data_IF_415429568764
#
_entry.id   IF_415429568764
#
_cell.length_a   1.000
_cell.length_b   1.000
_cell.length_c   1.000
_cell.angle_alpha   90.00
_cell.angle_beta   90.00
_cell.angle_gamma   90.00
#
_symmetry.space_group_name_H-M   'P 1'
#
loop_
_entity.id
_entity.type
_entity.pdbx_description
1 polymer ?
#
# COMPACT_ATOMS: atom_id res chain seq x y z
N UNK A 1 10.04 11.41 26.15
CA UNK A 1 8.60 11.07 24.74
C UNK A 1 8.12 12.65 24.73
N UNK A 2 6.89 12.67 25.07
CA UNK A 2 6.10 13.70 25.86
C UNK A 2 6.79 14.96 25.33
N UNK A 3 7.56 15.40 26.32
CA UNK A 3 8.33 16.61 25.84
C UNK A 3 9.10 17.01 24.20
N UNK A 4 9.56 16.21 23.70
CA UNK A 4 10.42 15.79 22.22
C UNK A 4 9.11 16.08 21.59
N UNK A 5 7.93 15.72 21.92
CA UNK A 5 7.12 15.67 20.48
C UNK A 5 6.21 16.77 20.81
N UNK A 6 6.31 17.53 21.52
CA UNK A 6 5.98 18.89 21.97
C UNK A 6 6.69 19.77 21.19
N UNK A 7 7.84 19.36 21.24
CA UNK A 7 9.26 20.33 20.33
C UNK A 7 8.87 20.40 19.40
N UNK A 8 8.57 19.35 18.30
CA UNK A 8 8.44 19.50 17.03
C UNK A 8 6.98 19.60 16.42
N UNK A 9 6.19 19.41 17.32
CA UNK A 9 4.35 19.37 17.14
C UNK A 9 4.22 20.58 15.85
N UNK A 10 4.76 21.41 16.24
CA UNK A 10 4.58 22.95 15.96
C UNK A 10 4.79 23.04 14.26
N UNK A 11 5.83 22.41 13.86
CA UNK A 11 6.71 22.72 12.76
C UNK A 11 5.72 21.23 11.69
N UNK A 12 5.42 20.32 12.47
CA UNK A 12 5.48 18.91 11.83
C UNK A 12 3.53 19.49 11.32
N UNK A 13 2.89 19.61 12.56
CA UNK A 13 1.42 20.76 11.59
C UNK A 13 1.35 21.47 10.66
N UNK A 14 2.95 22.19 10.50
CA UNK A 14 2.75 23.15 9.37
C UNK A 14 2.70 22.60 8.30
N UNK A 15 3.77 21.15 8.59
CA UNK A 15 4.12 20.54 7.05
C UNK A 15 2.73 19.39 7.01
N UNK A 16 2.10 18.93 7.55
CA UNK A 16 0.59 18.07 7.70
C UNK A 16 -0.10 19.24 6.64
N UNK A 17 -0.56 20.33 7.27
CA UNK A 17 -1.93 21.29 6.87
C UNK A 17 -1.05 21.85 5.62
N UNK A 18 0.18 21.52 5.00
CA UNK A 18 0.75 22.43 3.41
C UNK A 18 0.85 20.99 2.82
N UNK A 19 0.51 20.05 3.08
CA UNK A 19 0.20 18.92 2.26
C UNK A 19 -1.62 18.73 1.47
N UNK A 20 -1.95 18.61 2.87
CA UNK A 20 -3.54 18.92 2.67
C UNK A 20 -4.09 19.74 2.22
N UNK A 21 -3.14 20.79 2.30
CA UNK A 21 -3.72 21.77 1.06
C UNK A 21 -2.98 22.11 -0.12
N UNK A 22 -2.17 21.52 -0.39
CA UNK A 22 -1.52 21.34 -1.88
C UNK A 22 -1.24 19.60 -1.94
N UNK A 23 -2.29 19.01 -2.28
CA UNK A 23 -1.81 17.92 -2.68
C UNK A 23 -1.78 16.98 -3.62
N UNK A 24 -0.44 16.48 -3.96
CA UNK A 24 0.26 16.25 -4.69
C UNK A 24 -0.19 14.77 -5.14
N UNK A 25 -0.25 14.03 -6.63
CA UNK A 25 -0.74 12.66 -6.75
C UNK A 25 0.24 11.77 -6.53
N UNK A 26 0.25 10.34 -6.61
CA UNK A 26 1.40 9.44 -7.14
C UNK A 26 2.52 9.95 -7.99
N UNK A 27 3.62 9.50 -7.73
CA UNK A 27 5.08 10.00 -8.90
C UNK A 27 4.70 11.97 -9.22
N UNK A 28 4.13 12.17 -8.71
CA UNK A 28 4.01 14.20 -8.54
C UNK A 28 4.65 14.45 -7.01
N UNK A 29 4.73 13.83 -6.30
CA UNK A 29 4.95 14.43 -5.16
C UNK A 29 5.76 15.57 -4.33
N UNK A 30 6.38 16.48 -5.97
CA UNK A 30 7.79 17.13 -5.75
C UNK A 30 7.60 18.12 -4.75
N UNK A 31 6.85 18.73 -3.92
CA UNK A 31 7.13 19.74 -2.89
C UNK A 31 7.03 19.43 -1.57
N UNK A 32 5.95 17.86 -1.77
CA UNK A 32 5.67 17.38 -0.41
C UNK A 32 7.04 16.49 0.08
N UNK A 33 7.85 15.69 -1.17
CA UNK A 33 8.74 15.30 -0.67
C UNK A 33 9.93 16.08 -0.14
N UNK A 34 10.27 16.94 -1.12
CA UNK A 34 11.21 18.34 -0.71
C UNK A 34 11.43 18.72 0.78
N UNK A 35 9.57 19.26 0.62
CA UNK A 35 9.70 19.58 2.23
C UNK A 35 10.15 19.13 3.21
N UNK A 36 9.54 17.61 3.35
CA UNK A 36 10.29 16.59 4.15
C UNK A 36 11.64 16.36 4.15
N UNK A 37 12.35 16.37 3.20
CA UNK A 37 13.93 16.46 3.09
C UNK A 37 14.28 17.39 3.67
N UNK A 38 14.26 18.72 3.22
CA UNK A 38 14.42 20.01 3.50
C UNK A 38 14.13 19.74 5.34
N UNK A 39 12.92 19.22 6.31
CA UNK A 39 12.89 19.17 7.18
C UNK A 39 13.89 18.40 8.70
N UNK A 40 14.46 17.31 7.44
CA UNK A 40 14.82 16.27 8.24
C UNK A 40 16.38 16.84 8.03
N UNK A 41 16.94 17.41 7.08
CA UNK A 41 18.64 17.76 6.66
C UNK A 41 18.66 18.93 7.60
N UNK A 42 17.48 19.82 7.97
CA UNK A 42 17.17 20.92 9.01
C UNK A 42 17.70 20.15 10.66
N UNK A 43 17.36 18.91 10.84
CA UNK A 43 17.44 18.50 11.78
C UNK A 43 18.73 18.08 12.25
N UNK A 44 19.34 18.05 11.30
CA UNK A 44 20.77 17.20 11.50
C UNK A 44 20.43 15.96 10.56
N UNK A 45 19.89 15.49 10.48
CA UNK A 45 19.50 13.67 9.26
C UNK A 45 19.78 14.02 8.35
N UNK A 46 21.18 13.01 8.22
CA UNK A 46 21.28 13.04 6.14
C UNK A 46 20.73 12.48 5.36
N UNK A 47 20.23 12.87 4.42
CA UNK A 47 19.36 12.22 4.04
C UNK A 47 19.45 12.49 1.96
N UNK A 48 19.45 11.37 1.54
CA UNK A 48 20.10 10.56 0.41
C UNK A 48 18.10 11.39 -0.65
N UNK A 49 18.63 12.28 -1.69
CA UNK A 49 17.66 12.71 -2.47
C UNK A 49 17.84 13.23 -3.80
N UNK A 50 17.36 12.47 -4.91
CA UNK A 50 15.92 11.46 -4.98
C UNK A 50 16.82 9.96 -4.78
N UNK A 51 15.91 9.02 -4.27
CA UNK A 51 16.26 7.47 -3.84
C UNK A 51 15.79 6.77 -4.96
N UNK A 52 16.68 5.88 -4.74
CA UNK A 52 15.83 4.27 -5.35
C UNK A 52 15.30 4.64 -6.54
N UNK A 53 16.01 5.50 -7.62
CA UNK A 53 15.47 5.69 -9.10
C UNK A 53 14.15 6.48 -9.12
N UNK A 54 13.55 6.44 -8.03
CA UNK A 54 12.63 7.36 -8.08
C UNK A 54 12.26 8.87 -7.40
N UNK A 55 12.38 9.87 -8.62
CA UNK A 55 12.45 11.22 -8.34
C UNK A 55 12.04 11.87 -6.46
N UNK A 56 10.94 11.42 -6.53
CA UNK A 56 10.07 12.23 -5.00
C UNK A 56 10.80 11.15 -3.78
N UNK A 57 11.49 9.79 -4.42
CA UNK A 57 11.99 9.19 -2.81
C UNK A 57 12.69 10.05 -2.52
N UNK A 58 12.99 9.50 -0.93
CA UNK A 58 14.23 9.91 0.00
C UNK A 58 14.48 8.89 1.17
N UNK A 59 15.64 8.61 1.20
CA UNK A 59 16.06 8.05 2.37
C UNK A 59 17.20 9.01 3.71
N UNK A 60 16.78 9.08 4.74
CA UNK A 60 17.38 9.74 5.63
C UNK A 60 17.84 8.35 6.56
N UNK A 61 18.55 8.95 6.97
CA UNK A 61 19.75 7.64 8.38
C UNK A 61 19.93 8.38 9.37
N UNK A 62 19.40 8.20 10.36
CA UNK A 62 19.78 8.24 11.82
C UNK A 62 20.94 6.92 12.32
N UNK A 63 21.66 6.97 12.95
CA UNK A 63 22.60 5.95 13.61
C UNK A 63 23.63 5.36 12.71
N UNK A 64 24.24 5.67 11.68
CA UNK A 64 24.99 5.45 10.37
C UNK A 64 25.52 4.48 11.07
N UNK A 65 26.04 3.12 10.07
CA UNK A 65 26.74 2.33 10.40
C UNK A 65 27.02 1.08 11.99
N UNK A 66 25.56 0.65 12.49
CA UNK A 66 25.24 -0.24 13.47
C UNK A 66 24.70 -1.18 12.43
N UNK A 67 24.79 -2.47 13.31
CA UNK A 67 24.66 -3.78 12.32
C UNK A 67 22.87 -3.98 12.48
N UNK A 68 22.24 -3.69 13.23
CA UNK A 68 20.84 -3.73 13.51
C UNK A 68 20.24 -2.56 12.26
N UNK A 69 19.02 -3.21 11.51
CA UNK A 69 18.23 -1.65 11.19
C UNK A 69 16.90 -2.08 11.03
N UNK A 70 16.14 -1.12 11.06
CA UNK A 70 14.92 -0.43 10.83
C UNK A 70 14.36 0.47 10.17
N UNK A 71 13.54 0.28 9.14
CA UNK A 71 12.73 1.62 8.26
C UNK A 71 11.39 1.98 9.47
N UNK A 72 11.57 3.56 8.59
CA UNK A 72 10.04 3.95 8.96
C UNK A 72 9.93 4.97 7.49
N UNK A 73 8.83 3.77 7.31
CA UNK A 73 7.99 4.41 5.65
C UNK A 73 7.40 5.97 5.89
N UNK A 74 7.86 6.45 4.89
CA UNK A 74 6.81 8.07 5.21
C UNK A 74 5.73 7.72 3.24
N UNK A 75 4.96 7.67 3.87
CA UNK A 75 3.75 8.02 2.71
C UNK A 75 3.26 9.64 2.58
N UNK A 76 2.92 10.00 1.22
CA UNK A 76 2.73 11.60 1.19
C UNK A 76 2.46 11.71 -0.45
N UNK A 77 1.28 10.57 -1.16
CA UNK A 77 1.00 11.17 -2.07
C UNK A 77 -0.57 11.32 -2.08
N UNK A 78 -1.51 11.89 -2.78
CA UNK A 78 -2.81 12.32 -2.63
C UNK A 78 -3.43 11.45 -3.47
N UNK A 79 -4.96 11.47 -3.45
CA UNK A 79 -6.00 10.90 -4.51
C UNK A 79 -5.82 12.05 -5.38
N UNK A 80 -6.36 11.37 -6.66
CA UNK A 80 -6.84 12.39 -7.79
C UNK A 80 -7.74 13.10 -7.42
N UNK A 81 -7.96 14.36 -7.48
CA UNK A 81 -9.30 14.45 -7.39
C UNK A 81 -10.16 14.90 -6.02
N UNK A 82 -9.87 13.84 -5.16
CA UNK A 82 -10.13 13.89 -3.86
C UNK A 82 -8.81 14.28 -2.95
N UNK A 83 -7.50 14.83 -3.14
CA UNK A 83 -6.67 15.00 -2.19
C UNK A 83 -6.23 13.88 -1.34
N UNK A 84 -5.92 14.38 -0.42
CA UNK A 84 -5.04 13.35 0.86
C UNK A 84 -6.34 12.68 1.79
N UNK A 85 -7.56 12.31 1.00
CA UNK A 85 -8.98 11.35 1.14
C UNK A 85 -8.31 9.82 1.99
N UNK A 86 -6.65 9.57 2.04
CA UNK A 86 -6.37 8.16 2.55
C UNK A 86 -5.53 8.70 3.65
N UNK A 87 -5.22 9.81 3.79
CA UNK A 87 -4.90 10.42 5.04
C UNK A 87 -3.04 10.42 5.09
N UNK A 88 -2.59 10.38 3.53
CA UNK A 88 -0.97 10.07 3.66
C UNK A 88 -0.38 11.27 4.61
N UNK A 89 -0.71 12.69 4.06
CA UNK A 89 -0.33 13.50 4.41
C UNK A 89 -0.06 13.66 6.35
N UNK A 90 -0.63 13.23 7.01
CA UNK A 90 -1.12 12.98 8.67
C UNK A 90 -0.18 11.92 8.99
N UNK A 91 0.19 10.73 7.60
CA UNK A 91 0.85 9.67 8.03
C UNK A 91 2.19 9.46 7.40
N UNK A 92 2.50 10.35 6.79
CA UNK A 92 4.07 11.27 6.52
C UNK A 92 4.23 11.74 7.80
N UNK A 93 3.52 13.07 7.94
CA UNK A 93 3.99 13.60 9.46
C UNK A 93 4.73 13.15 10.75
N UNK A 94 3.30 11.33 10.89
CA UNK A 94 3.74 11.04 11.99
C UNK A 94 5.24 10.29 11.83
N UNK A 95 5.27 9.64 10.45
CA UNK A 95 6.70 8.99 10.28
C UNK A 95 8.18 10.07 10.26
N UNK A 96 7.88 11.30 9.92
CA UNK A 96 9.03 12.68 9.97
C UNK A 96 8.96 12.79 11.25
N UNK A 97 7.87 12.70 12.64
CA UNK A 97 7.59 13.14 13.91
C UNK A 97 8.63 12.12 14.69
N UNK A 98 8.53 10.76 14.11
CA UNK A 98 9.10 9.75 14.92
C UNK A 98 10.53 9.80 14.53
N UNK A 99 10.49 9.98 13.39
CA UNK A 99 11.89 10.43 12.86
C UNK A 99 12.94 11.82 13.80
N UNK A 100 12.48 12.74 13.93
CA UNK A 100 13.01 13.84 14.94
C UNK A 100 13.16 13.32 15.99
N UNK A 101 12.09 12.83 16.70
CA UNK A 101 12.59 11.66 18.25
C UNK A 101 13.07 11.40 18.48
N UNK A 102 13.28 10.46 17.00
CA UNK A 102 14.31 9.58 17.60
C UNK A 102 15.94 9.73 17.18
N UNK A 103 16.14 10.95 16.54
CA UNK A 103 17.36 11.77 16.60
C UNK A 103 17.75 12.22 17.48
N UNK A 104 17.24 12.74 18.35
CA UNK A 104 17.03 13.52 19.79
C UNK A 104 17.66 12.11 20.74
N UNK A 105 17.47 10.90 20.43
CA UNK A 105 17.62 10.18 21.42
C UNK A 105 18.21 9.04 20.68
N UNK A 106 19.32 9.29 20.05
CA UNK A 106 19.77 8.14 18.64
C UNK A 106 20.54 7.61 19.34
N UNK A 107 21.32 7.87 20.62
CA UNK A 107 22.79 7.02 21.34
C UNK A 107 21.97 6.42 22.15
N UNK A 108 20.44 6.05 22.49
CA UNK A 108 19.95 5.08 23.34
C UNK A 108 19.49 4.03 22.25
N UNK A 109 19.86 4.15 20.97
CA UNK A 109 18.83 3.31 20.02
C UNK A 109 20.48 2.41 19.77
N UNK A 110 20.71 1.20 19.58
CA UNK A 110 22.15 0.45 19.27
C UNK A 110 21.54 0.16 17.89
N UNK A 111 20.86 0.24 16.54
CA UNK A 111 20.62 0.36 15.64
C UNK A 111 20.53 1.71 14.72
N UNK A 112 20.65 1.37 13.33
CA UNK A 112 20.36 1.89 12.02
C UNK A 112 19.13 2.14 11.62
N UNK A 113 18.56 3.88 11.90
CA UNK A 113 16.75 3.89 11.87
C UNK A 113 17.12 5.06 9.95
N UNK A 114 16.34 3.65 9.51
CA UNK A 114 16.04 4.73 8.00
C UNK A 114 14.94 5.43 7.92
N UNK A 115 14.56 6.43 7.54
CA UNK A 115 13.65 6.83 7.31
C UNK A 115 13.23 7.31 5.73
N UNK A 116 12.55 6.18 5.01
CA UNK A 116 12.35 6.27 4.23
C UNK A 116 10.99 6.52 3.22
N UNK A 117 11.18 7.72 2.71
CA UNK A 117 9.81 8.37 1.56
C UNK A 117 9.21 7.17 0.46
N UNK A 118 8.40 6.77 0.25
CA UNK A 118 7.93 5.95 -0.48
C UNK A 118 6.59 6.22 -1.00
N UNK A 119 6.58 7.12 -2.43
CA UNK A 119 6.06 7.86 -2.89
C UNK A 119 4.94 6.58 -3.70
N UNK A 120 3.88 7.03 -3.55
CA UNK A 120 3.02 6.82 -5.41
C UNK A 120 2.34 5.16 -4.80
N UNK A 121 1.60 5.45 -3.17
CA UNK A 121 1.34 4.35 -3.26
C UNK A 121 -0.06 3.80 -3.68
N UNK A 122 -1.06 5.11 -3.91
CA UNK A 122 -2.75 4.37 -4.48
C UNK A 122 -2.43 4.61 -5.79
N UNK A 123 -1.31 5.00 -6.79
CA UNK A 123 -1.64 4.49 -7.87
C UNK A 123 -0.80 3.59 -8.73
N UNK A 124 0.61 3.33 -8.41
CA UNK A 124 1.82 2.69 -9.01
C UNK A 124 2.18 1.34 -8.03
N UNK A 125 2.08 1.53 -6.53
CA UNK A 125 2.65 0.63 -5.70
C UNK A 125 4.04 1.23 -5.33
N UNK A 126 4.48 2.52 -5.20
CA UNK A 126 6.18 2.56 -5.04
C UNK A 126 7.06 2.32 -4.38
N UNK A 127 6.26 1.21 -3.38
CA UNK A 127 7.11 0.90 -2.50
C UNK A 127 7.48 -1.29 -2.79
N UNK A 128 7.10 -1.07 -4.54
CA UNK A 128 7.28 -2.86 -4.95
C UNK A 128 8.36 -2.84 -5.80
N UNK A 129 8.96 -1.30 -6.45
CA UNK A 129 9.81 -1.56 -7.19
C UNK A 129 11.02 -1.20 -6.12
N UNK A 130 10.77 -0.33 -5.10
CA UNK A 130 11.65 -0.14 -3.87
C UNK A 130 11.93 -1.86 -3.46
N UNK A 131 11.26 -2.48 -3.23
CA UNK A 131 11.55 -4.23 -2.56
C UNK A 131 12.89 -4.60 -3.67
N UNK A 132 11.79 -4.60 -4.98
CA UNK A 132 12.81 -5.43 -6.25
C UNK A 132 14.36 -5.33 -6.16
N UNK A 133 14.56 -3.39 -5.71
CA UNK A 133 16.13 -2.94 -5.97
C UNK A 133 16.89 -3.64 -4.31
N UNK A 134 16.24 -4.12 -3.75
CA UNK A 134 16.77 -4.72 -2.35
C UNK A 134 16.44 -3.27 -1.14
N UNK A 135 16.10 -2.53 -1.38
CA UNK A 135 15.95 -1.31 -0.25
C UNK A 135 15.86 -1.72 0.93
N UNK A 136 14.86 -2.68 1.16
CA UNK A 136 14.43 -3.55 2.52
C UNK A 136 15.45 -4.72 3.10
N UNK A 137 16.06 -4.92 2.08
CA UNK A 137 16.80 -6.16 2.54
C UNK A 137 17.96 -5.74 4.42
N UNK A 138 17.62 -7.31 4.68
CA UNK A 138 18.40 -7.41 6.51
C UNK A 138 17.95 -5.92 7.27
N UNK A 139 16.40 -5.29 6.65
CA UNK A 139 15.84 -4.55 7.97
C UNK A 139 15.32 -5.57 8.83
N UNK A 140 15.33 -5.35 10.24
CA UNK A 140 15.12 -6.07 11.11
C UNK A 140 13.60 -6.11 10.99
N UNK A 141 13.22 -4.73 10.88
CA UNK A 141 11.85 -4.41 10.42
C UNK A 141 11.46 -2.81 9.92
N UNK A 142 10.67 -2.76 9.32
CA UNK A 142 9.61 -1.54 8.46
C UNK A 142 7.92 -1.37 9.16
N UNK A 143 8.04 0.29 9.69
CA UNK A 143 7.03 0.29 10.56
C UNK A 143 6.61 1.72 9.88
N UNK A 144 5.31 1.90 10.10
CA UNK A 144 4.42 3.05 9.75
C UNK A 144 3.00 3.22 10.37
N UNK A 145 2.57 4.13 10.39
CA UNK A 145 0.78 4.39 11.02
C UNK A 145 0.29 5.42 10.08
N UNK A 146 -0.84 4.43 9.49
CA UNK A 146 -1.98 5.15 8.73
C UNK A 146 -3.16 5.27 9.45
N UNK A 147 -3.89 6.24 8.85
CA UNK A 147 -5.29 7.05 9.30
C UNK A 147 -5.84 5.90 8.91
N UNK A 148 -7.13 6.22 9.84
CA UNK A 148 -8.36 5.36 10.01
C UNK A 148 -9.98 5.72 10.94
N UNK A 149 -11.01 5.41 10.80
CA UNK A 149 -11.80 4.95 11.92
C UNK A 149 -11.80 4.43 12.91
N UNK A 150 -10.93 3.83 13.02
CA UNK A 150 -10.70 3.03 14.06
C UNK A 150 -9.05 2.75 14.76
N UNK A 151 -8.98 2.32 15.77
CA UNK A 151 -7.54 1.88 15.93
C UNK A 151 -7.63 0.42 15.81
N UNK A 152 -6.49 -0.11 14.81
CA UNK A 152 -6.03 -1.35 14.75
C UNK A 152 -4.83 -1.49 14.71
N UNK A 153 -3.84 -2.88 15.15
CA UNK A 153 -2.46 -3.37 15.24
C UNK A 153 -2.71 -3.90 13.65
N UNK A 154 -3.43 -4.49 13.16
CA UNK A 154 -3.51 -5.16 11.69
C UNK A 154 -4.57 -4.59 11.03
N UNK A 155 -4.21 -5.12 9.75
CA UNK A 155 -5.43 -5.18 8.46
C UNK A 155 -5.04 -6.02 7.49
N UNK A 156 -5.92 -6.37 7.46
CA UNK A 156 -5.47 -7.98 6.21
C UNK A 156 -6.11 -7.89 4.96
N UNK A 157 -4.93 -6.95 4.33
CA UNK A 157 -4.40 -6.93 2.80
C UNK A 157 -4.24 -8.04 2.20
N UNK A 158 -4.97 -7.91 0.86
CA UNK A 158 -5.23 -9.33 0.33
C UNK A 158 -3.99 -8.58 -1.22
N UNK A 159 -3.08 -9.81 -1.41
CA UNK A 159 -2.57 -10.12 -2.81
C UNK A 159 -3.47 -9.67 -4.10
N UNK A 160 -2.37 -8.51 -4.82
CA UNK A 160 -3.57 -8.16 -5.84
C UNK A 160 -2.85 -8.61 -7.29
N UNK A 161 -3.61 -8.55 -8.11
CA UNK A 161 -3.08 -8.40 -9.97
C UNK A 161 -3.94 -8.19 -10.63
N UNK A 162 -3.87 -7.01 -11.43
CA UNK A 162 -4.64 -6.33 -12.37
C UNK A 162 -3.95 -6.93 -13.55
N UNK A 163 -4.96 -6.90 -14.68
CA UNK A 163 -4.97 -7.30 -15.63
C UNK A 163 -5.93 -6.72 -17.25
N UNK A 164 -5.16 -6.14 -18.20
CA UNK A 164 -6.14 -5.62 -19.41
C UNK A 164 -5.84 -7.04 -20.16
N UNK A 165 -6.82 -7.29 -20.65
CA UNK A 165 -7.46 -8.55 -21.79
C UNK A 165 -7.81 -7.60 -23.07
N UNK A 166 -6.93 -7.63 -23.98
CA UNK A 166 -7.81 -7.47 -25.63
C UNK A 166 -8.12 -8.58 -26.33
N UNK A 167 -9.09 -8.36 -26.94
CA UNK A 167 -9.84 -9.69 -27.82
C UNK A 167 -9.83 -9.01 -29.09
N UNK A 168 -9.08 -9.42 -30.27
CA UNK A 168 -9.17 -9.49 -31.76
C UNK A 168 -9.92 -10.20 -32.43
N UNK A 169 -10.68 -9.75 -33.13
CA UNK A 169 -11.56 -10.62 -34.13
C UNK A 169 -11.36 -9.88 -35.44
N UNK A 170 -12.38 -10.10 -36.12
CA UNK A 170 -12.29 -9.53 -37.58
C UNK A 170 -13.91 -8.76 -37.84
N UNK A 171 -13.65 -7.17 -38.31
CA UNK A 171 -14.96 -6.86 -38.33
C UNK A 171 -15.87 -7.34 -39.78
N UNK A 172 -16.72 -7.04 -39.85
CA UNK A 172 -17.90 -7.22 -41.26
C UNK A 172 -19.11 -5.99 -40.94
N UNK A 173 -20.01 -6.23 -42.44
CA UNK A 173 -21.07 -5.41 -41.93
C UNK A 173 -22.21 -6.51 -41.75
N UNK A 174 -22.70 -6.46 -40.34
CA UNK A 174 -23.07 -7.58 -39.45
C UNK A 174 -24.71 -7.73 -40.13
N UNK A 175 -25.27 -7.16 -40.57
CA UNK A 175 -26.64 -7.49 -41.90
C UNK A 175 -26.24 -7.95 -43.07
N UNK A 176 -25.29 -7.49 -43.92
CA UNK A 176 -25.04 -8.02 -44.89
C UNK A 176 -24.18 -9.52 -45.02
N UNK A 177 -23.18 -9.47 -44.36
CA UNK A 177 -21.65 -10.69 -44.78
C UNK A 177 -21.30 -10.60 -42.88
N UNK A 178 -22.38 -11.23 -42.01
CA UNK A 178 -21.53 -11.40 -41.05
C UNK A 178 -21.21 -12.86 -40.83
N UNK A 179 -21.24 -13.59 -41.68
CA UNK A 179 -20.62 -14.27 -41.38
C UNK A 179 -19.16 -14.47 -41.77
N UNK A 180 -18.60 -13.38 -42.22
CA UNK A 180 -16.76 -13.24 -42.77
C UNK A 180 -16.56 -12.62 -41.38
N UNK A 181 -17.50 -12.07 -40.39
CA UNK A 181 -16.78 -11.68 -39.11
C UNK A 181 -16.15 -12.41 -38.11
N UNK A 182 -15.74 -12.07 -37.30
CA UNK A 182 -15.37 -12.80 -35.62
C UNK A 182 -15.77 -11.69 -34.64
N UNK A 183 -16.94 -11.92 -33.75
CA UNK A 183 -17.17 -10.83 -32.76
C UNK A 183 -16.20 -11.14 -31.75
N UNK A 184 -15.28 -10.16 -31.21
CA UNK A 184 -14.90 -9.94 -30.27
C UNK A 184 -15.60 -9.66 -29.39
N UNK A 185 -16.64 -8.99 -29.28
CA UNK A 185 -17.21 -8.47 -28.01
C UNK A 185 -17.88 -9.90 -27.23
N UNK A 186 -18.10 -10.83 -28.15
CA UNK A 186 -18.88 -12.50 -27.77
C UNK A 186 -17.41 -13.32 -26.94
N UNK A 187 -16.12 -12.63 -27.40
CA UNK A 187 -15.46 -13.46 -26.26
C UNK A 187 -15.02 -12.93 -25.22
N UNK A 188 -15.31 -11.26 -24.90
CA UNK A 188 -15.17 -10.90 -23.51
C UNK A 188 -16.53 -11.16 -23.02
N UNK A 189 -18.16 -11.60 -23.43
CA UNK A 189 -18.86 -11.96 -22.57
C UNK A 189 -18.58 -13.79 -22.13
N UNK A 190 -18.45 -14.44 -23.44
CA UNK A 190 -17.95 -15.93 -22.91
C UNK A 190 -16.27 -16.14 -21.84
N UNK A 191 -15.57 -14.72 -21.86
CA UNK A 191 -14.47 -14.75 -20.83
C UNK A 191 -15.18 -14.21 -19.37
N UNK A 192 -16.05 -13.22 -19.45
CA UNK A 192 -17.22 -13.30 -17.77
C UNK A 192 -17.71 -14.60 -17.63
N UNK A 193 -18.39 -14.65 -18.40
CA UNK A 193 -19.05 -15.82 -18.20
C UNK A 193 -18.07 -17.20 -17.46
N UNK A 194 -17.17 -17.30 -18.43
CA UNK A 194 -16.14 -18.89 -17.61
C UNK A 194 -16.01 -18.20 -16.24
N UNK A 195 -15.27 -17.09 -16.02
CA UNK A 195 -14.96 -16.63 -14.35
C UNK A 195 -15.95 -16.21 -13.60
N UNK A 196 -16.96 -16.47 -14.34
CA UNK A 196 -18.24 -16.17 -12.95
C UNK A 196 -18.28 -17.77 -12.46
N UNK A 197 -18.67 -18.82 -13.66
CA UNK A 197 -18.82 -20.07 -13.23
C UNK A 197 -17.43 -20.44 -12.48
N UNK A 198 -16.30 -20.16 -13.00
CA UNK A 198 -14.74 -20.59 -11.76
C UNK A 198 -15.30 -20.19 -10.73
N UNK A 199 -16.13 -18.63 -9.90
CA UNK A 199 -16.01 -18.63 -8.51
C UNK A 199 -16.69 -19.62 -7.88
N UNK A 200 -17.26 -20.77 -8.63
CA UNK A 200 -17.43 -21.68 -7.32
C UNK A 200 -16.78 -22.56 -7.09
N UNK A 201 -15.58 -22.84 -7.69
CA UNK A 201 -14.36 -23.51 -6.91
C UNK A 201 -12.98 -22.82 -6.71
N UNK A 202 -13.56 -21.50 -6.41
CA UNK A 202 -12.75 -20.37 -5.79
C UNK A 202 -12.69 -20.49 -4.10
N UNK A 203 -11.48 -20.33 -3.29
CA UNK A 203 -11.28 -20.10 -1.80
C UNK A 203 -12.38 -19.17 -1.44
N UNK A 204 -12.68 -18.71 -0.47
CA UNK A 204 -13.70 -17.71 0.25
C UNK A 204 -12.90 -16.28 0.02
N UNK A 205 -11.62 -16.48 0.00
CA UNK A 205 -10.89 -15.43 0.50
C UNK A 205 -10.57 -14.51 -1.08
N UNK A 206 -10.56 -15.25 -2.21
CA UNK A 206 -10.62 -14.20 -3.07
C UNK A 206 -11.63 -13.50 -3.91
N UNK A 207 -11.31 -12.32 -4.56
CA UNK A 207 -12.01 -11.24 -5.22
C UNK A 207 -11.74 -11.35 -6.56
N UNK A 208 -12.52 -11.77 -7.67
CA UNK A 208 -12.06 -11.79 -8.81
C UNK A 208 -13.40 -10.72 -9.23
N UNK A 209 -13.07 -9.57 -10.31
CA UNK A 209 -14.17 -8.92 -10.28
C UNK A 209 -13.76 -7.53 -11.56
N UNK A 210 -14.40 -7.05 -12.58
CA UNK A 210 -13.72 -6.43 -13.51
C UNK A 210 -15.19 -5.76 -14.62
N UNK A 211 -14.69 -4.86 -14.95
CA UNK A 211 -15.50 -4.51 -16.41
C UNK A 211 -14.95 -4.50 -18.01
N UNK A 212 -16.23 -4.26 -18.71
CA UNK A 212 -15.68 -4.18 -20.31
C UNK A 212 -15.31 -2.48 -20.62
N UNK A 213 -14.22 -1.97 -20.92
CA UNK A 213 -13.54 -0.50 -21.09
C UNK A 213 -14.10 -0.53 -22.85
N UNK A 214 -14.35 -0.88 -23.60
CA UNK A 214 -14.08 -0.98 -24.78
C UNK A 214 -15.13 -2.15 -25.46
N UNK A 215 -16.47 -1.97 -25.94
CA UNK A 215 -17.28 -3.52 -26.52
C UNK A 215 -17.20 -3.26 -27.77
N UNK A 216 -17.06 -2.46 -28.67
CA UNK A 216 -17.03 -2.08 -29.91
C UNK A 216 -17.09 -0.77 -30.84
N UNK A 217 -17.42 -0.57 -31.60
CA UNK A 217 -17.52 1.10 -32.45
C UNK A 217 -18.86 1.49 -33.06
N UNK A 218 -19.46 0.31 -33.45
CA UNK A 218 -21.00 0.63 -34.15
C UNK A 218 -21.63 -0.69 -34.19
N UNK A 219 -23.11 -0.54 -33.88
CA UNK A 219 -24.07 -1.28 -33.43
C UNK A 219 -24.03 -2.04 -35.37
N UNK A 220 -23.76 -1.67 -36.44
CA UNK A 220 -24.00 -1.82 -37.81
C UNK A 220 -22.51 -2.69 -38.07
N UNK A 221 -21.42 -2.80 -37.43
CA UNK A 221 -20.25 -3.67 -37.43
C UNK A 221 -20.03 -4.23 -37.14
N UNK A 222 -19.51 -5.83 -36.91
CA UNK A 222 -18.93 -6.88 -36.25
C UNK A 222 -17.96 -6.25 -35.53
N UNK A 223 -17.87 -6.33 -33.87
CA UNK A 223 -17.02 -5.88 -32.91
C UNK A 223 -15.75 -6.51 -33.42
N UNK A 224 -14.38 -5.75 -33.72
CA UNK A 224 -13.36 -6.53 -34.40
C UNK A 224 -12.20 -6.37 -33.18
N UNK A 225 -12.16 -5.56 -32.42
CA UNK A 225 -11.58 -5.00 -31.11
C UNK A 225 -12.05 -4.58 -29.92
N UNK A 226 -11.91 -5.52 -28.41
CA UNK A 226 -13.08 -4.97 -27.39
C UNK A 226 -11.68 -5.54 -26.25
N UNK A 227 -11.61 -4.72 -24.96
CA UNK A 227 -10.82 -4.68 -23.90
C UNK A 227 -11.80 -4.80 -22.61
N UNK A 228 -10.80 -5.62 -21.95
CA UNK A 228 -11.64 -5.67 -20.16
C UNK A 228 -10.63 -5.81 -19.07
N UNK A 229 -10.39 -4.92 -18.25
CA UNK A 229 -10.03 -4.98 -17.35
C UNK A 229 -10.85 -5.70 -16.20
N UNK A 230 -9.45 -6.52 -15.40
CA UNK A 230 -9.73 -7.53 -14.15
C UNK A 230 -8.76 -7.37 -13.34
N UNK A 231 -9.41 -7.07 -12.13
CA UNK A 231 -8.53 -7.91 -10.94
C UNK A 231 -8.62 -9.32 -10.08
N UNK A 232 -7.79 -9.57 -9.99
CA UNK A 232 -7.77 -10.81 -8.81
C UNK A 232 -6.91 -10.44 -7.80
N UNK A 233 -7.89 -10.75 -6.49
CA UNK A 233 -7.29 -10.68 -5.27
C UNK A 233 -7.41 -12.29 -4.73
N UNK A 234 -6.20 -12.48 -3.56
CA UNK A 234 -6.57 -13.65 -2.80
C UNK A 234 -5.80 -12.97 -1.00
N UNK A 235 -5.67 -13.91 -0.67
CA UNK A 235 -5.20 -13.83 0.75
C UNK A 235 -3.42 -14.25 0.72
N UNK A 236 -3.40 -15.26 0.22
CA UNK A 236 -1.71 -15.76 -0.24
C UNK A 236 -1.47 -15.53 -2.01
N UNK A 237 0.04 -14.89 -1.73
CA UNK A 237 0.16 -14.89 -3.29
C UNK A 237 -0.08 -15.97 -4.22
N UNK A 238 0.65 -17.40 -3.56
CA UNK A 238 0.81 -18.64 -4.60
C UNK A 238 -0.40 -19.03 -4.77
N UNK A 239 -1.60 -18.59 -3.88
CA UNK A 239 -2.82 -19.18 -4.64
C UNK A 239 -3.20 -17.75 -5.26
N UNK A 240 -3.21 -16.80 -5.37
CA UNK A 240 -3.06 -15.67 -6.12
C UNK A 240 -2.64 -16.07 -7.71
N UNK A 241 -1.55 -16.80 -8.09
CA UNK A 241 -0.89 -16.97 -8.72
C UNK A 241 -1.42 -17.86 -9.49
N UNK A 242 -1.94 -19.05 -8.79
CA UNK A 242 -2.57 -20.33 -9.58
C UNK A 242 -4.14 -19.60 -9.63
N UNK A 243 -4.82 -18.88 -9.17
CA UNK A 243 -6.19 -18.03 -9.83
C UNK A 243 -5.95 -17.26 -11.13
N UNK A 244 -5.39 -16.61 -11.03
CA UNK A 244 -4.82 -15.51 -12.18
C UNK A 244 -4.38 -16.55 -13.74
N UNK A 245 -3.73 -17.91 -13.38
CA UNK A 245 -3.73 -18.90 -14.40
C UNK A 245 -5.04 -19.09 -14.82
N UNK A 246 -5.75 -19.58 -14.18
CA UNK A 246 -7.37 -19.86 -14.47
C UNK A 246 -8.04 -18.62 -15.16
N UNK A 247 -7.49 -17.79 -14.76
CA UNK A 247 -8.24 -16.21 -15.58
C UNK A 247 -7.91 -16.39 -16.63
N UNK A 248 -6.67 -16.69 -17.34
CA UNK A 248 -6.19 -16.67 -18.32
C UNK A 248 -6.84 -17.45 -19.12
N UNK A 249 -7.07 -19.07 -18.85
CA UNK A 249 -7.30 -19.70 -19.05
C UNK A 249 -8.39 -20.13 -19.92
N UNK A 250 -9.64 -19.07 -19.11
CA UNK A 250 -11.01 -18.44 -19.46
C UNK A 250 -10.83 -17.64 -20.78
N UNK A 251 -9.65 -17.01 -20.79
CA UNK A 251 -9.66 -16.10 -21.95
C UNK A 251 -8.86 -16.93 -23.00
N UNK A 252 -8.57 -17.57 -22.89
CA UNK A 252 -7.84 -18.68 -23.79
C UNK A 252 -8.92 -19.28 -24.47
N UNK A 253 -10.15 -20.04 -23.82
CA UNK A 253 -11.32 -20.61 -24.23
C UNK A 253 -12.10 -20.01 -24.37
N UNK A 254 -12.43 -18.77 -24.22
CA UNK A 254 -13.03 -17.85 -25.06
C UNK A 254 -12.74 -17.33 -26.28
N UNK A 255 -11.52 -16.90 -26.46
CA UNK A 255 -11.25 -16.82 -27.95
C UNK A 255 -10.87 -17.90 -28.86
N UNK A 256 -10.21 -19.29 -28.32
CA UNK A 256 -10.80 -20.32 -28.95
C UNK A 256 -12.49 -20.65 -29.48
N UNK A 257 -12.92 -20.98 -28.94
CA UNK A 257 -14.55 -20.53 -28.84
C UNK A 257 -15.44 -19.49 -29.91
N UNK A 258 -14.85 -18.70 -29.62
CA UNK A 258 -15.26 -17.34 -31.01
C UNK A 258 -14.47 -17.38 -32.40
N UNK A 259 -13.26 -18.02 -32.19
CA UNK A 259 -12.38 -17.96 -33.39
C UNK A 259 -11.74 -16.39 -33.32
N UNK A 260 -11.50 -15.82 -32.32
CA UNK A 260 -10.59 -14.61 -32.03
C UNK A 260 -9.14 -14.92 -31.48
N UNK A 261 -8.65 -14.37 -31.58
CA UNK A 261 -7.27 -14.01 -30.59
C UNK A 261 -7.09 -13.04 -29.73
N UNK A 262 -6.34 -13.27 -28.52
CA UNK A 262 -6.72 -12.44 -27.42
C UNK A 262 -4.52 -12.24 -26.78
N UNK A 263 -4.60 -11.18 -26.16
CA UNK A 263 -3.23 -10.63 -25.48
C UNK A 263 -3.70 -10.23 -24.14
N UNK A 264 -2.56 -10.13 -23.29
CA UNK A 264 -3.25 -9.52 -22.04
C UNK A 264 -1.72 -8.88 -21.40
N UNK A 265 -2.37 -7.95 -20.78
CA UNK A 265 -1.15 -6.62 -19.97
C UNK A 265 -1.48 -6.72 -18.94
N UNK A 266 -0.26 -6.46 -18.06
CA UNK A 266 -0.37 -6.16 -16.60
C UNK A 266 -0.65 -4.66 -16.24
N UNK A 267 -1.70 -4.50 -15.34
CA UNK A 267 -1.75 -3.36 -15.05
C UNK A 267 -1.25 -2.56 -13.79
N UNK A 268 -0.09 -1.83 -13.67
CA UNK A 268 0.63 -1.34 -12.11
C UNK A 268 1.26 -2.51 -11.63
N UNK A 269 1.72 -2.17 -10.85
CA UNK A 269 2.33 -3.22 -9.66
C UNK A 269 1.51 -4.39 -9.27
N UNK A 270 2.12 -5.64 -9.03
CA UNK A 270 1.92 -6.78 -8.36
C UNK A 270 1.66 -6.57 -6.79
N UNK A 271 0.97 -6.66 -5.76
CA UNK A 271 1.14 -6.78 -4.46
C UNK A 271 0.67 -8.08 -3.86
N UNK A 272 1.61 -8.05 -3.18
CA UNK A 272 1.78 -9.15 -2.17
C UNK A 272 1.10 -8.98 -0.96
N UNK A 273 0.57 -9.56 0.33
CA UNK A 273 -0.61 -9.50 1.17
C UNK A 273 0.45 -9.05 2.46
N UNK A 274 0.03 -8.43 3.45
CA UNK A 274 0.51 -8.03 4.27
C UNK A 274 0.68 -9.39 5.54
N UNK A 275 2.06 -9.56 5.30
CA UNK A 275 2.33 -10.72 6.65
C UNK A 275 2.18 -10.34 8.22
N UNK A 276 1.63 -11.26 8.73
CA UNK A 276 0.91 -10.88 10.05
C UNK A 276 2.62 -11.37 11.29
N UNK A 277 2.80 -10.48 12.11
CA UNK A 277 4.01 -10.58 13.12
C UNK A 277 3.02 -10.97 14.54
N UNK A 278 2.74 -11.79 15.14
CA UNK A 278 2.28 -10.78 16.44
C UNK A 278 2.90 -10.89 17.42
N UNK A 279 4.28 -11.20 17.13
CA UNK A 279 5.44 -10.75 18.61
C UNK A 279 5.62 -8.99 18.21
N UNK A 280 5.53 -8.55 17.03
CA UNK A 280 5.82 -7.01 17.57
C UNK A 280 4.27 -6.28 17.42
N UNK A 281 3.33 -7.26 16.62
CA UNK A 281 1.92 -7.08 17.40
C UNK A 281 1.85 -6.36 18.85
N UNK A 282 2.43 -7.47 19.68
CA UNK A 282 2.37 -7.33 21.48
C UNK A 282 2.71 -5.97 21.68
N UNK A 283 4.12 -5.53 21.27
CA UNK A 283 4.53 -4.65 22.15
C UNK A 283 3.82 -3.34 21.01
N UNK A 284 3.42 -3.11 20.32
CA UNK A 284 2.35 -2.06 19.35
C UNK A 284 1.00 -2.05 20.87
N UNK A 285 0.37 -3.19 21.10
CA UNK A 285 -0.99 -3.54 22.10
C UNK A 285 -0.50 -2.75 23.23
N UNK A 286 0.51 -2.93 24.02
CA UNK A 286 1.38 -2.06 25.05
C UNK A 286 1.19 -1.18 24.85
N UNK A 287 1.98 -0.48 24.08
CA UNK A 287 2.19 1.12 23.78
C UNK A 287 0.42 1.58 23.47
N UNK A 288 -0.31 1.13 22.66
CA UNK A 288 -1.79 1.77 22.78
C UNK A 288 -2.67 1.24 23.78
N UNK A 289 -2.71 0.60 24.61
CA UNK A 289 -3.10 0.53 26.04
C UNK A 289 -2.98 1.22 26.88
N UNK A 290 -1.06 1.61 26.87
CA UNK A 290 -1.07 2.90 27.81
C UNK A 290 -1.00 3.80 27.52
N UNK A 291 -1.19 4.38 26.50
CA UNK A 291 -1.52 5.68 25.38
C UNK A 291 -3.66 5.72 26.00
N UNK A 292 -4.03 4.64 26.26
CA UNK A 292 -5.60 4.71 26.27
C UNK A 292 -6.15 4.45 25.04
N UNK A 293 -5.44 4.12 24.19
CA UNK A 293 -6.36 4.07 22.75
C UNK A 293 -6.99 2.50 22.90
N UNK A 294 -8.29 2.46 22.65
CA UNK A 294 -9.05 1.55 22.51
C UNK A 294 -8.72 0.85 20.85
N UNK A 295 -8.26 -0.88 21.40
CA UNK A 295 -8.13 -1.11 19.97
C UNK A 295 -9.06 -2.01 19.59
N UNK A 296 -8.95 -2.15 17.76
CA UNK A 296 -10.21 -3.32 17.48
C UNK A 296 -9.95 -4.10 16.51
N UNK A 297 -10.45 -5.20 16.70
CA UNK A 297 -9.69 -6.58 16.44
C UNK A 297 -10.55 -6.37 14.92
N UNK A 298 -9.48 -6.72 14.09
CA UNK A 298 -9.75 -6.55 12.43
C UNK A 298 -8.94 -7.50 11.43
N UNK A 299 -9.00 -8.35 12.33
CA UNK A 299 -8.47 -10.45 11.83
C UNK A 299 -9.30 -10.72 11.04
N UNK A 300 -10.79 -10.44 11.19
CA UNK A 300 -11.68 -11.18 10.16
C UNK A 300 -12.39 -10.20 9.25
N UNK A 301 -11.84 -9.16 9.56
CA UNK A 301 -12.20 -8.25 8.13
C UNK A 301 -11.25 -8.21 7.06
N UNK A 302 -11.89 -7.74 6.03
CA UNK A 302 -11.07 -8.01 4.76
C UNK A 302 -10.39 -6.92 4.02
N UNK A 303 -9.48 -6.37 4.19
CA UNK A 303 -8.49 -4.80 3.90
C UNK A 303 -9.03 -5.07 2.84
N UNK A 304 -8.22 -4.09 1.64
CA UNK A 304 -8.24 -3.70 0.25
C UNK A 304 -6.70 -4.32 0.43
N UNK A 305 -6.03 -4.00 -0.46
CA UNK A 305 -4.69 -4.25 -1.21
C UNK A 305 -3.51 -2.80 -1.16
N UNK A 306 -2.48 -2.68 -0.27
CA UNK A 306 -1.41 -1.96 -0.33
C UNK A 306 0.28 -2.74 -0.71
N UNK A 307 0.57 -1.81 -1.45
CA UNK A 307 2.24 -2.04 -1.44
C UNK A 307 3.02 -2.71 -0.11
N UNK A 308 2.70 -1.99 1.01
CA UNK A 308 3.33 -2.61 2.04
C UNK A 308 3.50 -4.25 2.37
N UNK A 309 2.40 -5.17 1.72
CA UNK A 309 2.87 -6.29 1.64
C UNK A 309 3.76 -6.64 0.89
N UNK A 310 4.45 -6.15 -0.10
CA UNK A 310 5.50 -6.22 -0.45
C UNK A 310 6.53 -5.63 0.07
N UNK A 311 6.56 -5.13 1.16
CA UNK A 311 7.73 -4.95 2.21
C UNK A 311 7.89 -5.95 2.78
N UNK A 312 6.42 -6.70 3.19
CA UNK A 312 6.55 -7.55 4.36
C UNK A 312 6.83 -8.93 3.68
N UNK A 313 7.02 -8.66 2.67
CA UNK A 313 7.70 -10.19 1.78
C UNK A 313 9.21 -10.33 2.12
N UNK A 314 9.98 -9.22 2.09
CA UNK A 314 11.38 -9.35 1.95
C UNK A 314 11.58 -8.79 4.01
N UNK A 315 10.72 -8.40 4.59
CA UNK A 315 10.99 -8.37 6.57
C UNK A 315 10.04 -8.10 7.34
N UNK A 316 9.82 -8.10 8.29
CA UNK A 316 8.90 -8.40 9.05
C UNK A 316 8.20 -6.24 9.24
N UNK A 317 6.70 -6.00 8.37
CA UNK A 317 6.40 -5.03 8.29
C UNK A 317 5.05 -4.83 9.55
N UNK A 318 4.87 -3.41 9.76
CA UNK A 318 3.42 -3.31 10.49
C UNK A 318 3.12 -1.65 10.25
N UNK A 319 1.81 -2.00 10.43
CA UNK A 319 1.22 -1.09 9.63
C UNK A 319 -0.30 -0.67 10.30
N UNK A 320 0.16 -0.14 11.77
CA UNK A 320 -1.31 -0.31 12.48
C UNK A 320 -2.27 1.16 12.50
N UNK A 321 -3.45 1.14 12.68
CA UNK A 321 -4.37 2.33 12.76
C UNK A 321 -4.28 2.81 13.61
N UNK A 322 -4.81 4.76 13.30
CA UNK A 322 -5.01 5.27 14.31
C UNK A 322 -6.20 5.93 13.57
N UNK A 323 -7.65 6.22 15.11
CA UNK A 323 -9.23 6.46 14.51
C UNK A 323 -8.81 8.10 14.67
N UNK A 324 -9.56 8.50 13.55
CA UNK A 324 -9.66 9.77 13.39
C UNK A 324 -11.42 10.16 13.62
N UNK A 325 -11.77 9.00 13.92
CA UNK A 325 -13.36 9.06 13.85
C UNK A 325 -14.64 8.54 13.10
N UNK A 326 -15.24 7.48 13.97
CA UNK A 326 -15.79 6.36 13.41
C UNK A 326 -16.97 6.71 12.19
N UNK A 327 -17.28 7.76 11.88
CA UNK A 327 -17.79 8.16 10.78
C UNK A 327 -17.33 8.88 9.34
N UNK A 328 -15.90 8.80 9.32
CA UNK A 328 -14.82 9.24 8.18
C UNK A 328 -14.31 7.52 7.77
N UNK A 329 -14.93 7.89 6.85
CA UNK A 329 -14.31 6.54 6.04
C UNK A 329 -13.11 7.34 4.67
N UNK A 330 -11.86 6.36 4.77
CA UNK A 330 -11.25 6.86 3.42
C UNK A 330 -11.48 6.85 2.26
N UNK A 331 -11.08 7.42 1.44
CA UNK A 331 -11.55 8.26 0.00
C UNK A 331 -12.60 8.49 -0.09
N UNK A 332 -13.10 9.19 0.89
CA UNK A 332 -14.33 10.43 0.45
C UNK A 332 -13.86 12.06 1.15
N UNK A 333 -14.49 12.86 0.23
CA UNK A 333 -14.54 14.54 0.69
C UNK A 333 -13.97 14.91 2.02
N UNK A 334 -15.39 13.59 3.21
CA UNK A 334 -14.74 14.23 4.44
C UNK A 334 -13.46 13.75 4.99
N UNK A 335 -13.16 12.51 4.88
CA UNK A 335 -11.91 12.28 5.27
C UNK A 335 -10.76 13.05 5.39
N UNK A 336 -10.68 13.93 3.79
CA UNK A 336 -9.62 14.79 3.50
C UNK A 336 -10.09 15.93 4.31
N UNK A 337 -11.03 16.73 4.53
CA UNK A 337 -11.73 17.31 5.21
C UNK A 337 -10.79 17.64 6.55
N UNK A 338 -10.99 16.17 7.02
CA UNK A 338 -10.69 16.09 8.41
C UNK A 338 -8.99 15.91 9.06
N UNK A 339 -8.06 16.14 7.62
CA UNK A 339 -6.61 16.21 7.51
C UNK A 339 -6.28 17.37 8.81
N UNK A 340 -7.07 18.72 8.50
CA UNK A 340 -6.12 19.51 8.77
C UNK A 340 -7.11 19.78 10.50
N UNK A 341 -7.93 19.07 10.77
CA UNK A 341 -8.61 19.15 12.48
C UNK A 341 -7.57 18.72 13.32
N UNK A 342 -7.97 19.87 14.70
CA UNK A 342 -7.78 19.01 15.84
C UNK A 342 -7.28 17.48 16.27
N UNK A 343 -8.05 16.57 15.40
CA UNK A 343 -8.09 15.66 15.75
C UNK A 343 -7.21 14.85 15.28
N UNK A 344 -6.84 15.20 13.96
CA UNK A 344 -6.17 14.68 13.39
C UNK A 344 -4.63 15.50 13.73
N UNK A 345 -3.98 16.38 14.37
CA UNK A 345 -3.23 17.02 14.80
C UNK A 345 -3.02 16.15 16.19
N UNK A 346 -3.66 15.72 17.12
CA UNK A 346 -3.50 15.14 17.92
C UNK A 346 -3.12 13.37 17.63
N UNK A 347 -3.87 12.97 16.46
CA UNK A 347 -3.04 11.68 16.03
C UNK A 347 -1.83 11.78 15.32
N UNK A 348 -1.32 13.11 14.90
CA UNK A 348 -0.01 12.71 14.03
C UNK A 348 0.97 13.10 15.92
N UNK A 349 0.69 13.55 16.83
CA UNK A 349 1.50 13.69 18.24
C UNK A 349 1.08 12.09 18.09
N UNK A 350 0.35 11.66 18.68
CA UNK A 350 0.24 10.68 19.03
C UNK A 350 0.65 9.18 18.28
N UNK A 351 1.18 9.20 17.27
CA UNK A 351 1.26 8.26 16.29
C UNK A 351 3.59 8.45 15.93
N UNK A 352 3.84 10.04 15.91
CA UNK A 352 4.79 10.12 16.33
C UNK A 352 5.54 9.17 17.56
N UNK A 353 4.79 9.32 18.59
CA UNK A 353 4.86 8.95 20.45
C UNK A 353 4.76 7.38 19.92
N UNK A 354 3.99 6.49 19.56
CA UNK A 354 3.94 5.53 19.29
C UNK A 354 5.08 4.71 18.53
N UNK A 355 5.28 5.05 16.95
CA UNK A 355 6.30 4.82 16.27
C UNK A 355 7.68 4.99 17.13
N UNK A 356 8.02 6.25 17.65
CA UNK A 356 9.40 6.30 18.47
C UNK A 356 9.43 5.00 19.69
N UNK A 357 8.03 5.08 20.47
CA UNK A 357 8.19 4.20 21.18
C UNK A 357 8.64 2.40 20.83
N UNK A 358 7.90 2.00 19.70
CA UNK A 358 7.84 1.35 19.45
C UNK A 358 9.35 0.46 18.87
N UNK A 359 10.26 1.59 18.24
CA UNK A 359 11.84 1.54 17.83
C UNK A 359 12.35 1.33 18.94
N UNK A 360 12.09 2.01 20.36
CA UNK A 360 12.56 2.16 21.37
C UNK A 360 13.02 0.85 22.20
N UNK A 361 11.22 0.13 21.56
CA UNK A 361 11.42 -0.93 23.08
C UNK A 361 11.30 -2.37 22.12
N UNK A 362 11.55 -2.04 20.68
CA UNK A 362 12.11 -3.50 20.06
C UNK A 362 13.74 -3.47 20.02
N UNK A 363 14.37 -2.30 20.49
CA UNK A 363 15.65 -2.65 20.27
C UNK A 363 16.74 -2.40 22.16
N UNK A 364 15.55 -1.71 22.67
CA UNK A 364 16.18 -2.02 24.11
C UNK A 364 15.05 -2.84 24.85
N UNK A 365 14.29 -3.66 24.39
CA UNK A 365 13.65 -4.39 25.49
C UNK A 365 14.67 -5.73 25.00
N UNK A 366 14.95 -6.76 26.27
CA UNK A 366 15.81 -8.24 25.72
C UNK A 366 14.82 -8.74 25.24
N UNK A 367 15.48 -9.67 23.81
CA UNK A 367 14.26 -10.56 23.01
C UNK A 367 13.81 -10.51 22.20
N UNK A 368 13.00 -9.37 22.46
CA UNK A 368 11.78 -8.64 21.43
C UNK A 368 12.49 -8.45 19.98
N UNK A 369 13.54 -8.11 20.13
CA UNK A 369 13.83 -8.15 18.31
C UNK A 369 14.24 -9.84 17.92
N UNK A 370 14.52 -10.49 18.66
CA UNK A 370 14.66 -12.01 18.57
C UNK A 370 13.17 -12.63 18.24
N UNK A 371 12.59 -12.31 19.00
CA UNK A 371 11.33 -12.71 18.84
C UNK A 371 10.27 -12.70 17.71
N UNK A 372 10.61 -10.91 16.76
CA UNK A 372 10.20 -10.77 15.76
C UNK A 372 10.67 -11.68 14.52
N UNK A 373 11.79 -11.63 14.72
CA UNK A 373 12.65 -12.19 13.24
C UNK A 373 12.22 -13.53 13.39
N UNK A 374 12.17 -14.44 14.82
CA UNK A 374 12.18 -15.69 14.91
C UNK A 374 10.63 -16.36 14.43
N UNK A 375 9.81 -15.12 14.54
CA UNK A 375 8.46 -15.75 14.21
C UNK A 375 8.45 -15.56 12.87
N UNK A 376 9.17 -14.15 11.84
CA UNK A 376 9.02 -13.74 10.29
C UNK A 376 9.71 -15.03 9.80
N UNK A 377 10.78 -15.99 10.13
CA UNK A 377 11.53 -16.80 9.88
C UNK A 377 11.02 -18.19 9.67
N UNK A 378 9.78 -18.06 10.81
CA UNK A 378 9.32 -19.70 11.15
C UNK A 378 7.86 -19.56 10.22
N UNK A 379 7.47 -18.67 9.76
CA UNK A 379 6.19 -18.74 8.61
C UNK A 379 6.39 -19.67 7.10
N UNK A 380 7.69 -20.21 6.92
CA UNK A 380 8.21 -20.88 5.58
C UNK A 380 7.99 -22.25 5.57
N UNK A 381 7.37 -22.66 6.41
CA UNK A 381 7.16 -24.38 6.68
C UNK A 381 5.48 -24.94 6.92
N UNK A 382 4.16 -23.95 6.61
CA UNK A 382 3.17 -24.47 6.88
C UNK A 382 2.49 -24.04 5.87
#
# INVERSE_FOLDING_TARGET
MKELIRKYHDEIISLNDFMADNPEIGGEEQEASRRMVELLRRHGIPVEYPFAGMETAFRGIINKGKARKAAILVEYDALRGLGHACGHCASGSISILAALVLNEVRDQIPAEIHVIGTPDEEMHGGKVPMVKSGVFDGMDFAVMIHMSNKNALFSRFLALDAYKFTFHGKPAHASSIPWEGRNALNSIRLFFDAMDMMRQHLKDDVRLHGYVVKGGDASNIVPHHTEAEVLVRAEKREYLDQVSKWVMDCAQAAALATRTSWSVEEIGEKYDSLRRNISGEKILEEIYTELGLNLVDTSSETGGSSDIGNVSSVCPAFHPYLDLGKDLNAHTEEFALAMKTNRTHKAISLGGEIISRFVMDVYNTPGAREEILKEYGGDGDE
#
